data_IF_461515864189
#
_entry.id   IF_461515864189
#
_cell.length_a   1.000
_cell.length_b   1.000
_cell.length_c   1.000
_cell.angle_alpha   90.00
_cell.angle_beta   90.00
_cell.angle_gamma   90.00
#
_symmetry.space_group_name_H-M   'P 1'
#
loop_
_entity.id
_entity.type
_entity.pdbx_description
1 polymer ?
#
# COMPACT_ATOMS: atom_id res chain seq x y z
N UNK A 1 -3.27 -2.43 -0.23
CA UNK A 1 -2.63 -2.39 1.14
C UNK A 1 -3.51 -1.61 1.97
N UNK A 2 -3.12 -1.55 3.46
CA UNK A 2 -3.86 -0.89 4.51
C UNK A 2 -3.56 -0.42 5.65
N UNK A 3 -3.38 -0.02 6.21
CA UNK A 3 -3.20 0.58 7.47
C UNK A 3 -3.59 0.81 8.85
N UNK A 4 -3.20 0.32 9.99
CA UNK A 4 -3.96 0.60 11.33
C UNK A 4 -3.00 1.24 12.25
N UNK A 5 -4.01 2.50 12.97
CA UNK A 5 -3.06 3.19 14.05
C UNK A 5 -3.40 2.22 15.56
N UNK A 6 -2.34 2.42 16.19
CA UNK A 6 -2.57 2.16 17.47
C UNK A 6 -2.33 3.47 18.19
N UNK A 7 -3.04 4.16 18.93
CA UNK A 7 -3.30 4.85 20.06
C UNK A 7 -2.58 4.44 21.47
N UNK A 8 -1.62 5.24 22.11
CA UNK A 8 -1.41 6.55 21.73
C UNK A 8 0.02 6.61 21.29
N UNK A 9 0.38 5.64 21.22
CA UNK A 9 2.06 5.97 20.14
C UNK A 9 2.15 6.03 19.03
N UNK A 10 1.69 6.66 18.04
CA UNK A 10 1.73 6.83 16.80
C UNK A 10 2.55 5.91 16.16
N UNK A 11 1.97 4.62 16.13
CA UNK A 11 2.83 3.23 15.74
C UNK A 11 1.84 2.95 15.08
N UNK A 12 2.17 2.35 13.76
CA UNK A 12 0.89 1.78 12.67
C UNK A 12 1.76 0.60 12.53
N UNK A 13 0.77 -0.51 12.17
CA UNK A 13 0.87 -1.73 11.71
C UNK A 13 0.21 -1.45 10.18
N UNK A 14 0.98 -2.21 9.21
CA UNK A 14 0.48 -1.88 7.68
C UNK A 14 0.56 -3.73 7.24
N UNK A 15 0.01 -3.79 6.56
CA UNK A 15 -0.59 -4.80 6.29
C UNK A 15 -0.78 -4.97 4.22
N UNK A 16 -0.24 -5.66 3.32
CA UNK A 16 0.04 -5.91 2.58
C UNK A 16 -0.34 -7.11 1.84
N UNK A 17 -1.00 -7.54 0.85
CA UNK A 17 -1.08 -8.88 0.52
C UNK A 17 -1.12 -8.60 -1.54
N UNK A 18 0.07 -9.57 -2.02
CA UNK A 18 0.70 -9.80 -3.40
C UNK A 18 -0.52 -10.78 -3.85
N UNK A 19 -1.19 -10.39 -5.05
CA UNK A 19 -2.00 -11.61 -5.95
C UNK A 19 -1.48 -11.28 -7.44
N UNK A 20 -1.72 -12.64 -7.84
CA UNK A 20 -1.45 -12.40 -9.55
C UNK A 20 -2.77 -11.77 -10.69
N UNK A 21 -3.01 -11.48 -11.36
CA UNK A 21 -3.90 -10.68 -12.22
C UNK A 21 -5.00 -11.36 -12.03
N UNK A 22 -4.69 -12.85 -11.93
CA UNK A 22 -6.25 -13.69 -11.97
C UNK A 22 -6.77 -14.31 -10.26
N UNK A 23 -6.31 -13.18 -9.57
CA UNK A 23 -6.45 -13.12 -8.28
C UNK A 23 -5.96 -13.93 -7.66
N UNK A 24 -4.62 -14.89 -7.44
CA UNK A 24 -4.23 -16.46 -7.21
C UNK A 24 -3.21 -15.59 -5.90
N UNK A 25 -2.96 -16.08 -4.71
CA UNK A 25 -2.21 -15.48 -3.52
C UNK A 25 -0.81 -15.66 -4.32
N UNK A 26 0.05 -14.56 -4.04
CA UNK A 26 1.75 -14.85 -4.15
C UNK A 26 2.26 -14.64 -2.44
N UNK A 27 2.09 -13.70 -2.12
CA UNK A 27 2.54 -13.33 -0.20
C UNK A 27 1.68 -12.32 -0.01
N UNK A 28 2.23 -12.53 1.68
CA UNK A 28 1.62 -11.43 2.30
C UNK A 28 2.46 -10.87 3.53
N UNK A 29 2.66 -10.34 3.47
CA UNK A 29 3.47 -9.01 5.06
C UNK A 29 3.05 -8.17 5.44
N UNK A 30 3.78 -8.07 7.06
CA UNK A 30 3.28 -7.23 8.35
C UNK A 30 4.44 -7.07 8.15
N UNK A 31 4.16 -5.52 8.87
CA UNK A 31 5.43 -4.44 9.28
C UNK A 31 4.95 -3.72 10.33
N UNK A 32 5.72 -3.23 11.37
CA UNK A 32 5.11 -1.96 12.05
C UNK A 32 5.94 -0.71 11.15
N UNK A 33 5.86 0.62 11.60
CA UNK A 33 6.24 1.19 11.64
C UNK A 33 5.61 2.82 12.43
N UNK A 34 6.45 4.05 12.43
CA UNK A 34 6.04 5.37 13.19
C UNK A 34 5.10 5.91 12.05
N UNK A 35 4.15 6.92 12.46
CA UNK A 35 3.39 8.27 11.38
C UNK A 35 2.70 8.81 12.10
N UNK A 36 3.10 10.03 12.28
CA UNK A 36 1.79 10.94 12.70
C UNK A 36 0.82 11.62 12.33
N UNK A 37 0.31 11.02 11.51
CA UNK A 37 -0.73 11.51 10.56
C UNK A 37 -1.25 10.22 9.77
N UNK A 38 -2.67 10.01 9.37
CA UNK A 38 -3.07 9.00 8.68
C UNK A 38 -2.53 8.78 7.08
N UNK A 39 -2.93 10.15 6.76
CA UNK A 39 -1.74 10.51 5.47
C UNK A 39 0.06 9.92 5.06
N UNK A 40 0.49 10.19 6.59
CA UNK A 40 1.66 9.94 6.28
C UNK A 40 1.91 8.26 6.80
N UNK A 41 1.22 7.24 7.01
CA UNK A 41 0.71 6.24 7.18
C UNK A 41 0.57 5.68 6.18
N UNK A 42 -0.50 6.18 5.47
CA UNK A 42 -0.37 5.29 4.30
C UNK A 42 0.28 5.45 3.42
N UNK A 43 1.03 7.04 2.85
CA UNK A 43 2.32 6.94 2.68
C UNK A 43 3.55 5.98 2.35
N UNK A 44 3.96 5.56 4.04
CA UNK A 44 4.57 4.58 4.50
C UNK A 44 3.92 3.25 4.54
N UNK A 45 2.87 2.94 4.21
CA UNK A 45 2.41 1.92 4.09
C UNK A 45 2.37 1.18 2.48
N UNK A 46 2.46 2.36 1.57
CA UNK A 46 2.61 2.18 -0.33
C UNK A 46 4.00 1.72 -0.52
N UNK A 47 5.16 2.15 0.79
CA UNK A 47 6.46 2.19 0.88
C UNK A 47 6.78 0.84 0.82
N UNK A 48 6.16 0.05 1.93
CA UNK A 48 6.43 -1.06 2.31
C UNK A 48 6.17 -2.37 1.18
N UNK A 49 4.91 -2.01 0.18
CA UNK A 49 4.37 -2.88 -0.43
C UNK A 49 4.78 -2.97 -1.84
N UNK A 50 6.03 -1.62 -2.19
CA UNK A 50 6.58 -1.19 -3.25
C UNK A 50 8.21 -1.72 -3.28
N UNK A 51 8.41 -2.06 -1.87
CA UNK A 51 9.41 -2.70 -1.46
C UNK A 51 9.72 -3.99 -1.34
N UNK A 52 8.06 -4.49 -1.06
CA UNK A 52 8.21 -6.06 -0.89
C UNK A 52 7.90 -6.20 -2.51
N UNK A 53 7.04 -5.62 -3.09
CA UNK A 53 7.47 -6.06 -4.56
C UNK A 53 8.87 -6.18 -5.54
N UNK A 54 9.51 -5.35 -5.34
CA UNK A 54 10.55 -5.37 -5.31
C UNK A 54 11.87 -6.12 -5.15
N UNK A 55 11.54 -6.53 -3.69
CA UNK A 55 12.22 -8.16 -3.27
C UNK A 55 12.14 -9.05 -4.33
N UNK A 56 10.60 -9.56 -4.11
CA UNK A 56 10.43 -10.71 -4.97
C UNK A 56 10.08 -10.26 -6.65
N UNK A 57 11.34 -9.14 -6.76
CA UNK A 57 11.27 -9.31 -8.74
C UNK A 57 10.21 -9.14 -9.18
N UNK A 58 9.35 -8.54 -8.76
CA UNK A 58 8.30 -8.53 -9.21
C UNK A 58 8.12 -7.35 -10.55
N UNK A 59 7.89 -7.70 -12.28
CA UNK A 59 8.23 -6.41 -12.98
C UNK A 59 6.66 -5.72 -13.30
N UNK A 60 5.90 -5.89 -13.06
CA UNK A 60 4.79 -4.81 -13.02
C UNK A 60 3.73 -5.15 -11.30
N UNK A 61 3.71 -4.38 -11.25
CA UNK A 61 2.59 -4.43 -9.84
C UNK A 61 1.18 -3.23 -10.05
N UNK A 62 0.49 -3.89 -9.66
CA UNK A 62 -0.93 -2.87 -9.52
C UNK A 62 -0.95 -2.44 -8.10
N UNK A 63 -1.17 -1.43 -7.73
CA UNK A 63 -1.63 -1.11 -6.34
C UNK A 63 -2.82 -0.33 -6.16
N UNK A 64 -2.78 -1.50 -5.09
CA UNK A 64 -4.47 -0.88 -4.75
C UNK A 64 -4.80 -0.32 -3.35
N UNK A 65 -5.22 1.34 -3.17
CA UNK A 65 -5.66 1.58 -1.92
C UNK A 65 -6.83 2.18 -1.94
N UNK A 66 -7.74 2.26 -0.83
CA UNK A 66 -9.08 2.91 -0.29
C UNK A 66 -8.89 4.37 0.22
N UNK A 67 -7.28 4.69 0.25
CA UNK A 67 -7.10 6.13 0.63
C UNK A 67 -7.32 7.53 -0.82
N UNK A 68 -8.15 7.90 -1.01
CA UNK A 68 -8.20 8.78 -2.08
C UNK A 68 -7.13 9.90 -1.87
N UNK A 69 -6.56 9.93 -0.56
CA UNK A 69 -5.18 11.24 -0.56
C UNK A 69 -3.77 10.20 -1.36
N UNK A 70 -3.34 8.70 -1.22
CA UNK A 70 -2.42 8.25 -1.08
C UNK A 70 -2.75 7.98 -2.95
N UNK A 71 -3.77 7.82 -3.41
CA UNK A 71 -3.97 7.38 -5.07
C UNK A 71 -3.47 8.83 -5.40
N UNK A 72 -4.15 9.69 -5.28
CA UNK A 72 -4.01 11.60 -5.26
C UNK A 72 -1.57 11.83 -5.50
N UNK A 73 -1.73 11.19 -4.68
CA UNK A 73 0.18 11.50 -4.18
C UNK A 73 0.75 10.88 -5.15
N UNK A 74 0.04 9.99 -5.55
CA UNK A 74 0.81 8.83 -6.63
C UNK A 74 0.46 9.21 -8.24
N UNK A 75 -0.10 9.24 -8.39
CA UNK A 75 -1.06 9.65 -9.58
C UNK A 75 -0.35 11.05 -10.09
N UNK A 76 0.52 11.68 -9.33
CA UNK A 76 1.48 13.26 -9.54
C UNK A 76 2.44 12.98 -10.44
N UNK A 77 2.98 11.43 -9.75
CA UNK A 77 4.47 11.44 -10.29
C UNK A 77 4.40 10.32 -11.53
N UNK A 78 5.25 10.51 -12.37
CA UNK A 78 5.68 10.01 -13.42
C UNK A 78 5.62 8.19 -13.29
N UNK A 79 5.29 7.34 -12.44
CA UNK A 79 4.86 6.20 -12.29
C UNK A 79 4.04 5.21 -13.15
N UNK A 80 4.62 4.87 -14.17
CA UNK A 80 3.38 3.64 -14.93
C UNK A 80 3.06 2.58 -14.04
N UNK A 81 1.66 3.02 -13.73
CA UNK A 81 0.99 2.77 -11.90
C UNK A 81 -0.26 2.84 -12.80
N UNK A 82 -0.52 1.95 -13.14
CA UNK A 82 -2.36 1.29 -13.69
C UNK A 82 -3.08 1.31 -12.63
N UNK A 83 -3.55 1.86 -12.20
CA UNK A 83 -4.66 1.86 -11.04
C UNK A 83 -6.47 1.36 -11.09
N UNK A 84 -6.65 0.83 -10.40
CA UNK A 84 -8.27 0.83 -10.65
C UNK A 84 -8.70 0.92 -9.13
N UNK A 85 -9.59 1.84 -8.93
CA UNK A 85 -10.65 1.87 -7.84
C UNK A 85 -11.66 1.44 -7.96
N UNK A 86 -11.74 0.23 -6.93
CA UNK A 86 -12.90 -0.38 -6.57
C UNK A 86 -13.44 0.71 -5.28
N UNK A 87 -14.57 1.36 -6.01
CA UNK A 87 -15.54 2.07 -4.99
C UNK A 87 -16.77 1.20 -4.84
N UNK A 88 -16.87 0.47 -3.41
CA UNK A 88 -18.05 -0.16 -3.00
C UNK A 88 -18.89 1.02 -2.23
N UNK A 89 -19.85 0.77 -3.06
CA UNK A 89 -20.88 1.95 -2.25
C UNK A 89 -21.63 1.14 -1.41
#
# INVERSE_FOLDING_TARGET
>A
MDISFRSPDSSIGIGYITRTDSGNFIFAGIETSHATSTKEGECRGLQAAVRAGLQQQLKRVMFETDSKNAAVYLAGHDVNISWTSSIHS
#
